data_IF_113054126453
#
_entry.id   IF_113054126453
#
_cell.length_a   1.000
_cell.length_b   1.000
_cell.length_c   1.000
_cell.angle_alpha   90.00
_cell.angle_beta   90.00
_cell.angle_gamma   90.00
#
_symmetry.space_group_name_H-M   'P 1'
#
loop_
_entity.id
_entity.type
_entity.pdbx_description
1 polymer ?
#
# COMPACT_ATOMS: atom_id res chain seq x y z
N UNK A 1 13.61 -36.53 31.02
CA UNK A 1 12.67 -37.63 31.25
C UNK A 1 12.04 -38.37 30.42
N UNK A 2 11.84 -39.63 30.57
CA UNK A 2 11.19 -40.96 29.88
C UNK A 2 9.87 -40.56 29.65
N UNK A 3 10.14 -40.11 28.39
CA UNK A 3 8.35 -39.95 27.58
C UNK A 3 7.94 -41.09 27.01
N UNK A 4 6.39 -41.30 27.41
CA UNK A 4 5.79 -42.33 27.00
C UNK A 4 5.87 -43.22 25.68
N UNK A 5 6.01 -42.46 24.88
CA UNK A 5 6.18 -43.26 23.59
C UNK A 5 7.61 -43.67 23.27
N UNK A 6 8.50 -43.07 23.91
CA UNK A 6 10.02 -43.97 23.91
C UNK A 6 9.99 -45.23 24.68
N UNK A 7 9.22 -45.55 25.88
CA UNK A 7 9.28 -47.19 26.74
C UNK A 7 8.89 -47.26 25.25
N UNK A 8 7.22 -47.05 24.89
CA UNK A 8 6.99 -47.95 24.19
C UNK A 8 6.93 -48.25 22.50
N UNK A 9 8.30 -47.41 22.06
CA UNK A 9 8.68 -47.14 20.77
C UNK A 9 8.56 -48.50 19.83
N UNK A 10 8.78 -49.69 20.54
CA UNK A 10 8.80 -50.97 19.61
C UNK A 10 7.52 -51.30 19.29
N UNK A 11 6.68 -51.38 19.85
CA UNK A 11 4.98 -51.40 19.72
C UNK A 11 5.09 -50.27 18.98
N UNK A 12 5.17 -49.02 18.60
CA UNK A 12 4.30 -48.03 17.76
C UNK A 12 5.03 -48.16 16.23
N UNK A 13 6.46 -48.82 16.71
CA UNK A 13 6.81 -48.95 15.01
C UNK A 13 6.60 -49.98 14.94
N UNK A 14 6.75 -51.38 15.47
CA UNK A 14 6.08 -52.96 14.56
C UNK A 14 4.98 -52.77 14.36
N UNK A 15 4.19 -52.56 15.35
CA UNK A 15 2.60 -53.47 14.97
C UNK A 15 1.35 -52.30 14.88
N UNK A 16 1.49 -50.91 15.54
CA UNK A 16 0.82 -50.01 15.34
C UNK A 16 1.48 -49.35 13.63
N UNK A 17 2.34 -49.52 13.50
CA UNK A 17 2.67 -48.97 11.91
C UNK A 17 2.25 -50.24 11.03
N UNK A 18 2.11 -51.62 11.13
CA UNK A 18 1.74 -52.38 10.31
C UNK A 18 0.02 -52.26 10.13
N UNK A 19 -0.64 -51.58 10.66
CA UNK A 19 -2.45 -51.40 11.05
C UNK A 19 -2.76 -50.15 10.92
N UNK A 20 -2.61 -49.95 9.73
CA UNK A 20 -3.20 -48.78 8.99
C UNK A 20 -4.71 -48.09 9.56
N UNK A 21 -5.21 -48.92 10.44
CA UNK A 21 -6.50 -48.50 11.37
C UNK A 21 -6.48 -47.97 12.61
N UNK A 22 -4.89 -48.21 12.98
CA UNK A 22 -4.73 -47.69 14.64
C UNK A 22 -3.82 -46.97 14.44
N UNK A 23 -4.32 -45.78 15.13
CA UNK A 23 -3.32 -44.31 15.78
C UNK A 23 -1.95 -44.39 16.29
N UNK A 24 -1.37 -43.79 15.68
CA UNK A 24 0.28 -43.97 16.14
C UNK A 24 0.01 -43.78 18.16
N UNK A 25 0.70 -44.09 19.20
CA UNK A 25 1.26 -43.18 20.63
C UNK A 25 0.49 -41.89 20.60
N UNK A 26 1.54 -41.45 20.00
CA UNK A 26 1.15 -39.81 19.80
C UNK A 26 -0.02 -39.02 19.17
N UNK A 27 -0.56 -39.86 18.10
CA UNK A 27 -1.81 -39.34 17.90
C UNK A 27 -2.88 -39.39 18.95
N UNK A 28 -2.77 -41.12 19.44
CA UNK A 28 -4.11 -41.03 20.59
C UNK A 28 -3.94 -40.54 21.51
N UNK A 29 -2.59 -39.63 22.13
CA UNK A 29 -2.66 -39.01 23.07
C UNK A 29 -3.33 -37.74 22.86
N UNK A 30 -3.22 -37.00 21.73
CA UNK A 30 -3.56 -35.65 21.24
C UNK A 30 -5.05 -35.65 20.71
N UNK A 31 -5.62 -36.63 20.46
CA UNK A 31 -6.92 -37.09 20.55
C UNK A 31 -7.64 -37.53 21.97
N UNK A 32 -7.06 -38.15 22.61
CA UNK A 32 -7.80 -38.38 24.11
C UNK A 32 -7.34 -36.27 24.69
N UNK A 33 -6.40 -35.68 24.55
CA UNK A 33 -6.44 -34.31 24.95
C UNK A 33 -7.56 -33.33 24.18
N UNK A 34 -7.84 -33.40 23.31
CA UNK A 34 -8.90 -32.86 22.11
C UNK A 34 -10.18 -33.42 23.01
N UNK A 35 -10.76 -34.50 22.67
CA UNK A 35 -11.67 -35.06 23.20
C UNK A 35 -12.47 -34.25 24.71
N UNK A 36 -11.23 -34.68 25.85
CA UNK A 36 -11.31 -34.68 26.96
C UNK A 36 -11.43 -32.75 27.37
N UNK A 37 -10.27 -32.05 26.82
CA UNK A 37 -9.99 -31.04 27.33
C UNK A 37 -10.30 -29.93 26.74
N UNK A 38 -10.13 -29.68 25.12
CA UNK A 38 -10.15 -28.94 24.17
C UNK A 38 -11.36 -28.81 23.87
N UNK A 39 -12.34 -29.93 23.66
CA UNK A 39 -14.33 -30.27 23.11
C UNK A 39 -14.91 -30.19 24.21
N UNK A 40 -14.46 -29.29 25.54
CA UNK A 40 -15.49 -29.11 26.74
C UNK A 40 -15.07 -27.23 26.31
N UNK A 41 -16.68 -27.24 26.28
CA UNK A 41 -16.82 -26.18 25.14
C UNK A 41 -16.34 -24.55 26.68
N UNK A 42 -16.70 -24.88 27.97
CA UNK A 42 -16.10 -23.70 28.90
C UNK A 42 -14.81 -23.62 28.56
N UNK A 43 -13.99 -25.07 28.41
CA UNK A 43 -11.94 -24.55 28.36
C UNK A 43 -11.81 -24.01 26.88
N UNK A 44 -12.59 -24.58 25.93
CA UNK A 44 -12.38 -24.54 24.83
C UNK A 44 -12.78 -22.78 24.61
N UNK A 45 -13.83 -21.79 25.11
CA UNK A 45 -14.15 -20.72 25.10
C UNK A 45 -13.43 -19.74 25.90
N UNK A 46 -12.96 -20.49 27.11
CA UNK A 46 -12.31 -19.54 27.81
C UNK A 46 -10.52 -19.36 27.41
N UNK A 47 -10.01 -20.61 27.04
CA UNK A 47 -8.71 -21.03 25.98
C UNK A 47 -9.01 -19.02 25.08
N UNK A 48 -9.77 -19.74 23.80
CA UNK A 48 -9.77 -18.93 23.11
C UNK A 48 -10.04 -17.03 23.46
N UNK A 49 -10.96 -16.50 24.33
CA UNK A 49 -11.35 -15.40 24.65
C UNK A 49 -9.56 -15.18 25.31
N UNK A 50 -8.72 -16.22 26.15
CA UNK A 50 -7.68 -15.54 26.98
C UNK A 50 -6.94 -15.33 26.05
N UNK A 51 -6.51 -16.17 24.75
CA UNK A 51 -5.70 -15.50 23.73
C UNK A 51 -5.91 -14.30 23.28
N UNK A 52 -7.70 -14.35 22.71
CA UNK A 52 -7.44 -12.93 22.06
C UNK A 52 -7.12 -11.66 23.23
N UNK A 53 -7.34 -11.67 24.43
CA UNK A 53 -7.40 -10.94 25.36
C UNK A 53 -5.50 -10.29 25.44
N UNK A 54 -4.86 -11.20 25.34
CA UNK A 54 -3.60 -11.59 25.28
C UNK A 54 -3.46 -11.22 23.78
N UNK A 55 -3.23 -11.18 22.86
CA UNK A 55 -2.81 -10.37 21.78
C UNK A 55 -3.67 -8.97 21.84
N UNK A 56 -5.02 -8.53 21.79
CA UNK A 56 -5.54 -7.13 22.29
C UNK A 56 -4.46 -6.49 23.44
N UNK A 57 -4.04 -7.06 24.42
CA UNK A 57 -3.15 -6.37 25.02
C UNK A 57 -1.79 -5.82 24.47
N UNK A 58 -1.36 -7.21 24.10
CA UNK A 58 -0.14 -6.79 22.59
C UNK A 58 -0.11 -5.65 21.55
N UNK A 59 -1.62 -5.41 21.06
CA UNK A 59 -1.58 -4.02 20.31
C UNK A 59 -2.02 -2.85 21.38
N UNK A 60 -2.02 -2.80 22.01
CA UNK A 60 -1.85 -1.87 23.05
C UNK A 60 -0.41 -1.42 23.96
N UNK A 61 0.73 -2.42 23.16
CA UNK A 61 2.27 -1.88 23.83
C UNK A 61 2.11 -2.72 24.79
N UNK A 62 1.33 -3.58 25.28
CA UNK A 62 1.38 -4.34 26.79
C UNK A 62 2.14 -5.56 26.20
N UNK A 63 3.41 -5.45 27.57
CA UNK A 63 4.33 -6.97 27.23
C UNK A 63 3.29 -7.91 27.86
N UNK A 64 3.09 -9.26 26.69
CA UNK A 64 2.92 -10.55 27.27
C UNK A 64 3.65 -11.80 27.03
N UNK A 65 3.14 -13.24 27.40
CA UNK A 65 4.05 -14.34 27.37
C UNK A 65 3.65 -14.45 25.65
N UNK A 66 4.75 -14.55 25.00
CA UNK A 66 4.38 -14.67 23.09
C UNK A 66 4.91 -16.02 23.31
N UNK A 67 5.75 -16.90 24.46
CA UNK A 67 6.03 -18.31 24.12
C UNK A 67 5.15 -19.08 24.36
N UNK A 68 4.17 -18.30 25.45
CA UNK A 68 2.27 -19.20 26.24
C UNK A 68 1.35 -19.38 24.84
N UNK A 69 1.35 -17.57 24.16
CA UNK A 69 0.84 -17.88 22.95
C UNK A 69 1.21 -18.74 21.93
N UNK A 70 2.27 -18.79 21.52
CA UNK A 70 2.51 -19.73 20.44
C UNK A 70 2.28 -21.50 20.80
N UNK A 71 2.76 -21.60 22.17
CA UNK A 71 3.04 -22.87 23.04
C UNK A 71 0.97 -23.10 22.75
N UNK A 72 0.05 -22.18 23.04
CA UNK A 72 -1.55 -22.23 23.02
C UNK A 72 -1.56 -22.72 21.16
N UNK A 73 -1.60 -21.56 20.82
CA UNK A 73 -1.97 -21.56 19.21
C UNK A 73 -1.51 -23.24 18.44
N UNK A 74 -0.17 -23.34 18.68
CA UNK A 74 0.65 -24.68 18.18
C UNK A 74 -0.62 -25.67 18.50
N UNK A 75 -0.80 -25.68 19.82
CA UNK A 75 -1.50 -26.90 20.54
C UNK A 75 -3.31 -26.81 19.78
N UNK A 76 -3.44 -25.70 19.11
CA UNK A 76 -4.89 -25.47 18.55
C UNK A 76 -4.61 -25.74 17.04
N UNK A 77 -3.20 -25.54 16.52
CA UNK A 77 -3.20 -26.47 15.63
C UNK A 77 -2.82 -27.68 15.39
N UNK A 78 -2.30 -28.33 15.89
CA UNK A 78 -1.75 -29.57 16.38
C UNK A 78 -3.21 -30.50 16.43
N UNK A 79 -3.99 -30.19 17.20
CA UNK A 79 -5.09 -30.63 17.31
C UNK A 79 -6.22 -31.36 16.72
N UNK A 80 -5.73 -30.32 15.50
CA UNK A 80 -6.46 -30.57 13.74
C UNK A 80 -6.35 -31.90 13.15
N UNK A 81 -5.34 -32.59 13.84
CA UNK A 81 -5.27 -34.17 12.90
C UNK A 81 -5.30 -35.34 13.67
N UNK A 82 -6.40 -35.82 13.12
CA UNK A 82 -7.28 -37.38 13.72
C UNK A 82 -7.69 -38.17 12.17
N UNK A 83 -7.54 -37.91 11.24
CA UNK A 83 -7.64 -38.83 10.23
C UNK A 83 -7.73 -40.31 9.99
N UNK A 84 -6.75 -40.91 11.05
CA UNK A 84 -7.04 -42.50 11.31
C UNK A 84 -8.29 -43.26 11.88
N UNK A 85 -8.51 -42.31 13.26
CA UNK A 85 -9.28 -42.62 14.08
C UNK A 85 -10.81 -41.76 13.69
N UNK A 86 -10.96 -41.08 12.68
CA UNK A 86 -12.42 -40.33 12.15
C UNK A 86 -12.47 -41.87 11.29
N UNK A 87 -12.02 -43.01 10.86
CA UNK A 87 -12.12 -43.88 9.89
C UNK A 87 -12.66 -45.02 10.55
N UNK A 88 -12.00 -45.42 12.19
CA UNK A 88 -12.52 -46.33 12.80
C UNK A 88 -13.66 -45.80 13.31
N UNK A 89 -14.32 -44.48 13.84
CA UNK A 89 -15.33 -43.88 14.90
C UNK A 89 -16.20 -44.19 13.70
N UNK A 90 -15.94 -43.67 11.97
CA UNK A 90 -17.14 -44.15 11.17
C UNK A 90 -17.38 -45.16 10.96
N UNK A 91 -16.53 -46.15 11.11
CA UNK A 91 -16.49 -47.90 10.84
C UNK A 91 -17.63 -48.28 12.19
N UNK A 92 -17.08 -47.84 13.56
CA UNK A 92 -17.95 -48.59 14.54
C UNK A 92 -18.85 -47.45 15.08
N UNK A 93 -19.67 -46.50 14.73
CA UNK A 93 -20.23 -45.70 15.23
C UNK A 93 -21.67 -45.80 14.02
N UNK A 94 -21.59 -46.75 13.44
CA UNK A 94 -23.01 -47.27 12.35
C UNK A 94 -24.40 -46.22 12.87
N UNK A 95 -25.12 -45.54 12.61
CA UNK A 95 -26.05 -44.77 13.12
C UNK A 95 -26.43 -43.48 13.89
N UNK A 96 -25.46 -42.98 13.98
CA UNK A 96 -25.52 -41.73 14.95
C UNK A 96 -25.14 -40.15 13.76
N UNK A 97 -25.90 -39.98 13.04
CA UNK A 97 -26.22 -38.87 11.94
C UNK A 97 -26.23 -37.73 12.80
N UNK A 98 -26.18 -37.42 13.79
CA UNK A 98 -26.61 -35.90 14.59
C UNK A 98 -25.50 -35.50 15.82
N UNK A 99 -24.09 -36.45 16.09
CA UNK A 99 -23.28 -36.53 16.62
C UNK A 99 -21.97 -35.66 16.20
N UNK A 100 -21.61 -36.19 14.28
CA UNK A 100 -21.25 -36.03 13.61
C UNK A 100 -20.52 -34.56 13.33
N UNK A 101 -21.42 -33.64 13.10
CA UNK A 101 -20.87 -32.87 12.84
C UNK A 101 -19.99 -31.68 13.92
N UNK A 102 -20.24 -32.14 15.86
CA UNK A 102 -19.53 -31.46 16.21
C UNK A 102 -17.72 -32.28 16.42
N UNK A 103 -17.72 -33.36 16.17
CA UNK A 103 -16.30 -34.31 15.94
C UNK A 103 -15.50 -33.96 14.62
N UNK A 104 -16.39 -33.10 13.57
CA UNK A 104 -16.04 -33.16 12.12
C UNK A 104 -15.23 -31.76 12.32
N UNK A 105 -15.25 -30.81 13.29
CA UNK A 105 -14.58 -29.95 13.10
C UNK A 105 -12.15 -30.36 13.13
N UNK A 106 -12.14 -30.58 12.20
CA UNK A 106 -10.81 -31.10 11.44
C UNK A 106 -9.78 -29.40 11.62
N UNK A 107 -10.73 -28.18 11.93
CA UNK A 107 -9.79 -27.15 11.72
C UNK A 107 -10.09 -26.44 13.52
N UNK A 108 -9.69 -26.58 14.27
CA UNK A 108 -10.41 -25.87 15.71
C UNK A 108 -9.40 -24.85 15.44
N UNK A 109 -8.25 -24.41 15.25
CA UNK A 109 -7.79 -22.93 15.00
C UNK A 109 -8.61 -22.44 14.20
N UNK A 110 -9.09 -23.08 12.67
CA UNK A 110 -9.47 -21.73 11.63
C UNK A 110 -10.93 -21.67 12.27
N UNK A 111 -12.14 -22.38 12.86
CA UNK A 111 -13.42 -22.41 12.99
C UNK A 111 -13.26 -21.63 14.82
N UNK A 112 -12.54 -22.13 15.45
CA UNK A 112 -12.87 -21.77 16.74
C UNK A 112 -11.82 -20.57 17.06
N UNK A 113 -10.83 -20.26 16.49
CA UNK A 113 -9.91 -18.89 17.04
C UNK A 113 -9.85 -18.29 16.02
N UNK A 114 -9.48 -18.48 14.54
CA UNK A 114 -9.24 -17.73 13.76
C UNK A 114 -10.14 -16.59 13.13
N UNK A 115 -11.25 -17.11 13.07
CA UNK A 115 -12.63 -16.69 12.49
C UNK A 115 -13.06 -15.43 13.77
N UNK A 116 -13.05 -15.88 14.59
CA UNK A 116 -13.44 -14.69 15.75
C UNK A 116 -11.84 -13.93 15.97
N UNK A 117 -10.98 -13.84 15.82
CA UNK A 117 -9.71 -13.36 15.92
C UNK A 117 -9.60 -12.07 14.68
N UNK A 118 -10.14 -12.84 13.26
CA UNK A 118 -10.08 -11.59 12.52
C UNK A 118 -11.65 -10.92 12.99
N UNK A 119 -12.24 -11.41 13.61
CA UNK A 119 -13.53 -10.37 13.40
C UNK A 119 -13.67 -9.47 14.56
N UNK A 120 -12.62 -9.94 15.43
CA UNK A 120 -12.28 -8.58 16.37
C UNK A 120 -10.99 -7.73 16.06
N UNK A 121 -10.04 -8.08 15.48
CA UNK A 121 -9.19 -7.87 14.70
C UNK A 121 -9.82 -6.68 13.47
N UNK A 122 -11.30 -6.80 13.06
CA UNK A 122 -11.77 -6.19 11.99
C UNK A 122 -12.36 -4.99 13.27
N UNK A 123 -13.16 -5.21 14.18
CA UNK A 123 -14.02 -3.97 14.57
C UNK A 123 -12.81 -3.21 15.68
N UNK A 124 -11.55 -3.96 15.81
CA UNK A 124 -10.80 -2.90 16.22
C UNK A 124 -9.84 -2.00 15.47
N UNK A 125 -9.72 -2.36 14.06
CA UNK A 125 -8.96 -1.45 13.17
C UNK A 125 -9.88 -0.32 12.76
N UNK A 126 -11.00 -0.93 12.49
CA UNK A 126 -12.05 0.02 12.29
C UNK A 126 -12.58 1.36 13.18
N UNK A 127 -12.67 1.25 13.92
CA UNK A 127 -12.23 1.80 15.22
C UNK A 127 -11.23 2.92 15.58
N UNK A 128 -9.93 2.22 15.49
CA UNK A 128 -8.50 3.11 15.43
C UNK A 128 -8.76 3.86 13.96
N UNK A 129 -9.10 3.26 12.99
CA UNK A 129 -8.85 4.16 11.32
C UNK A 129 -9.42 5.22 11.41
N UNK A 130 -10.74 5.13 11.89
CA UNK A 130 -12.41 6.41 12.19
C UNK A 130 -11.02 7.44 13.48
N UNK A 131 -10.98 7.04 14.26
CA UNK A 131 -10.03 7.66 15.81
C UNK A 131 -9.28 8.58 15.34
N UNK A 132 -8.19 7.65 14.42
CA UNK A 132 -6.84 8.31 14.26
C UNK A 132 -6.76 9.38 12.82
N UNK A 133 -8.12 8.75 12.00
CA UNK A 133 -8.24 9.84 10.81
C UNK A 133 -8.25 11.30 11.71
N UNK A 134 -9.28 11.85 12.43
CA UNK A 134 -9.37 12.46 13.38
C UNK A 134 -8.68 13.48 13.75
N UNK A 135 -7.53 12.59 14.84
CA UNK A 135 -6.84 13.20 15.86
C UNK A 135 -5.39 13.44 15.24
N UNK A 136 -5.36 12.75 14.35
CA UNK A 136 -3.62 12.99 13.44
C UNK A 136 -4.04 13.46 12.05
N UNK A 137 -2.91 14.05 12.27
CA UNK A 137 -1.89 14.62 11.00
C UNK A 137 -1.58 13.27 9.76
N UNK A 138 -1.89 13.29 8.13
CA UNK A 138 -1.62 12.58 7.36
C UNK A 138 -0.11 11.41 7.29
N UNK A 139 0.77 12.69 7.48
CA UNK A 139 1.60 11.50 7.68
C UNK A 139 1.87 10.78 9.00
N UNK A 140 1.50 11.51 10.29
CA UNK A 140 1.74 10.49 10.90
C UNK A 140 0.75 9.33 10.85
N UNK A 141 -0.36 9.49 10.37
CA UNK A 141 -1.38 8.01 10.51
C UNK A 141 -0.67 7.21 9.60
N UNK A 142 -0.08 7.68 8.41
CA UNK A 142 0.72 6.74 7.29
C UNK A 142 1.78 5.82 8.20
N UNK A 143 2.57 6.64 8.74
CA UNK A 143 3.59 5.83 9.68
C UNK A 143 3.06 4.75 10.27
N UNK A 144 1.68 4.82 11.17
CA UNK A 144 1.26 4.82 12.24
C UNK A 144 0.85 3.09 11.84
N UNK A 145 0.15 3.37 9.97
CA UNK A 145 -0.62 2.63 9.14
C UNK A 145 0.16 1.71 9.34
N UNK A 146 1.87 1.71 8.68
CA UNK A 146 3.26 0.88 8.29
C UNK A 146 3.30 0.07 9.42
N UNK A 147 3.56 0.84 10.12
CA UNK A 147 4.14 0.25 11.78
C UNK A 147 3.13 -1.04 12.35
N UNK A 148 1.65 -0.75 12.11
CA UNK A 148 1.00 -1.74 12.18
C UNK A 148 0.58 -3.32 11.48
N UNK A 149 0.71 -2.99 10.16
CA UNK A 149 1.26 -3.96 9.47
C UNK A 149 2.62 -4.14 9.80
N UNK A 150 3.87 -3.67 9.80
CA UNK A 150 4.58 -4.47 10.10
C UNK A 150 4.65 -5.49 11.52
N UNK A 151 3.73 -4.78 12.84
CA UNK A 151 3.38 -5.66 14.12
C UNK A 151 2.85 -7.06 13.81
N UNK A 152 1.75 -6.75 12.78
CA UNK A 152 0.62 -7.53 12.96
C UNK A 152 1.76 -9.02 11.44
N UNK A 153 2.21 -8.28 10.52
CA UNK A 153 3.42 -9.17 9.97
C UNK A 153 4.28 -10.27 10.86
N UNK A 154 5.05 -9.19 11.99
CA UNK A 154 5.73 -10.07 12.86
C UNK A 154 5.18 -10.94 13.80
N UNK A 155 3.55 -10.48 14.16
CA UNK A 155 2.71 -11.65 14.99
C UNK A 155 2.63 -12.78 14.47
N UNK A 156 2.85 -12.78 13.23
CA UNK A 156 2.24 -14.14 11.86
C UNK A 156 3.46 -15.00 12.36
N UNK A 157 4.53 -14.26 12.12
CA UNK A 157 6.21 -15.40 12.35
C UNK A 157 6.31 -15.82 13.48
N UNK A 158 6.19 -14.69 14.77
CA UNK A 158 6.02 -15.23 16.32
C UNK A 158 5.33 -16.07 17.05
N UNK A 159 4.02 -16.26 16.25
CA UNK A 159 2.67 -16.93 17.32
C UNK A 159 1.61 -17.62 16.57
N UNK A 160 1.18 -17.10 15.63
CA UNK A 160 0.15 -17.29 14.69
C UNK A 160 0.39 -18.36 13.69
N UNK A 161 -0.53 -19.22 13.08
CA UNK A 161 -0.41 -20.02 12.02
C UNK A 161 -0.12 -19.06 10.64
N UNK A 162 0.28 -19.57 9.96
CA UNK A 162 0.88 -19.16 8.42
C UNK A 162 -0.12 -18.87 7.67
N UNK A 163 -1.25 -19.24 7.61
CA UNK A 163 -2.58 -19.77 7.29
C UNK A 163 -3.44 -18.22 7.35
N UNK A 164 -2.89 -17.38 8.07
CA UNK A 164 -3.52 -16.45 9.06
C UNK A 164 -3.14 -15.15 8.19
N UNK A 165 -2.16 -15.28 7.51
CA UNK A 165 -1.20 -13.96 7.59
C UNK A 165 -2.15 -13.36 6.77
N UNK A 166 -2.42 -14.07 5.30
CA UNK A 166 -3.09 -13.32 4.11
C UNK A 166 -4.66 -12.55 4.62
N UNK A 167 -5.47 -13.20 5.38
CA UNK A 167 -6.83 -12.72 5.93
C UNK A 167 -6.20 -11.88 6.95
N UNK A 168 -5.39 -11.61 7.58
CA UNK A 168 -4.81 -10.74 8.85
C UNK A 168 -4.56 -9.33 8.08
N UNK A 169 -3.89 -9.73 7.04
CA UNK A 169 -2.84 -8.47 6.59
C UNK A 169 -4.17 -7.89 5.53
N UNK A 170 -5.28 -7.98 4.84
CA UNK A 170 -5.74 -7.95 4.33
C UNK A 170 -7.24 -7.10 4.52
N UNK A 171 -7.32 -7.78 5.82
CA UNK A 171 -8.32 -7.17 6.98
C UNK A 171 -7.59 -5.40 7.32
N UNK A 172 -6.36 -5.76 7.60
CA UNK A 172 -5.62 -4.15 8.17
C UNK A 172 -5.59 -3.71 7.38
N UNK A 173 -5.03 -3.72 6.27
CA UNK A 173 -4.94 -2.90 4.96
C UNK A 173 -6.42 -2.26 4.54
N UNK A 174 -7.88 -3.04 4.46
CA UNK A 174 -9.16 -2.57 4.34
C UNK A 174 -9.43 -1.38 5.33
N UNK A 175 -9.31 -1.90 6.54
CA UNK A 175 -9.80 -0.64 7.97
C UNK A 175 -8.61 0.32 8.01
N UNK A 176 -7.51 -0.03 7.76
CA UNK A 176 -7.01 1.06 7.54
C UNK A 176 -6.55 2.59 6.89
N UNK A 177 -6.83 1.35 5.23
CA UNK A 177 -6.32 2.29 4.17
C UNK A 177 -7.82 2.36 3.43
N UNK A 178 -8.36 1.12 3.03
CA UNK A 178 -9.52 0.86 2.11
C UNK A 178 -10.37 1.76 2.36
N UNK A 179 -11.50 1.55 3.80
CA UNK A 179 -12.17 2.50 4.09
C UNK A 179 -11.99 4.25 4.42
N UNK A 180 -10.65 4.55 3.54
CA UNK A 180 -10.15 5.97 4.34
C UNK A 180 -9.27 6.39 3.27
N UNK A 181 -9.42 5.54 2.11
CA UNK A 181 -8.26 6.34 0.83
C UNK A 181 -8.72 7.66 0.60
N UNK A 182 -10.18 8.28 0.28
CA UNK A 182 -10.60 9.08 -0.69
C UNK A 182 -10.19 10.86 1.11
N UNK A 183 -10.89 10.12 2.17
CA UNK A 183 -10.50 10.99 3.47
C UNK A 183 -9.03 11.46 4.08
N UNK A 184 -8.25 10.31 3.46
CA UNK A 184 -6.74 10.64 3.80
C UNK A 184 -6.07 11.44 2.58
N UNK A 185 -6.84 11.74 1.56
CA UNK A 185 -6.23 12.59 0.04
C UNK A 185 -6.92 13.89 0.13
N UNK A 186 -7.69 13.91 0.42
CA UNK A 186 -8.41 15.07 0.63
C UNK A 186 -7.86 15.88 1.84
N UNK A 187 -7.61 15.26 2.80
CA UNK A 187 -6.98 15.97 4.31
C UNK A 187 -5.70 16.40 3.68
N UNK A 188 -4.91 15.55 3.18
CA UNK A 188 -3.31 15.92 3.64
C UNK A 188 -2.80 16.17 2.07
N UNK A 189 -3.28 15.38 1.12
CA UNK A 189 -2.15 15.34 -0.09
C UNK A 189 -1.45 16.89 -0.38
N UNK A 190 -2.62 17.66 -0.91
CA UNK A 190 -1.99 19.20 -1.04
C UNK A 190 -1.01 19.62 -0.23
N UNK A 191 -0.74 19.14 1.28
CA UNK A 191 0.18 19.92 1.68
C UNK A 191 1.23 18.92 1.75
N UNK A 192 1.10 17.54 1.49
CA UNK A 192 2.34 16.67 1.37
C UNK A 192 3.31 17.33 -0.05
N UNK A 193 2.47 17.50 -0.83
CA UNK A 193 2.61 17.77 -2.08
C UNK A 193 3.65 19.43 -2.16
N UNK A 194 2.22 20.44 -1.63
CA UNK A 194 2.95 21.66 -1.17
C UNK A 194 4.20 22.35 -0.86
N UNK A 195 4.44 21.67 0.48
CA UNK A 195 5.82 21.24 1.28
C UNK A 195 7.11 20.44 0.84
N UNK A 196 7.06 19.31 -0.76
CA UNK A 196 7.68 18.70 -0.86
C UNK A 196 8.15 17.49 0.23
N UNK A 197 6.86 16.79 0.38
CA UNK A 197 7.43 15.93 1.80
C UNK A 197 7.84 14.43 1.37
N UNK A 198 8.62 14.28 0.35
CA UNK A 198 9.21 13.31 -0.51
C UNK A 198 8.58 11.86 0.10
N UNK A 199 9.53 11.84 1.38
CA UNK A 199 9.11 10.22 2.32
C UNK A 199 7.82 9.76 2.45
N UNK A 200 6.95 10.94 3.13
CA UNK A 200 6.12 10.83 3.19
C UNK A 200 4.59 10.59 2.17
N UNK A 201 5.79 11.32 0.91
CA UNK A 201 4.14 10.82 -0.59
C UNK A 201 5.27 9.29 -1.04
N UNK A 202 6.46 8.83 -1.02
CA UNK A 202 6.67 7.42 -1.09
C UNK A 202 6.15 6.86 -0.23
N UNK A 203 5.82 6.85 1.01
CA UNK A 203 5.19 6.24 2.02
C UNK A 203 3.37 5.64 1.63
N UNK A 204 2.88 7.18 1.15
CA UNK A 204 1.47 7.17 0.58
C UNK A 204 1.57 6.34 -0.47
N UNK A 205 2.52 6.65 -1.58
CA UNK A 205 2.03 5.39 -2.80
C UNK A 205 2.56 4.18 -2.37
N UNK A 206 3.35 3.37 -1.90
CA UNK A 206 3.67 2.06 -1.45
C UNK A 206 2.23 1.92 -0.62
N UNK A 207 1.84 2.43 0.29
CA UNK A 207 1.10 1.85 1.12
C UNK A 207 -0.50 1.71 0.20
N UNK A 208 -0.95 2.75 -0.50
CA UNK A 208 -1.53 2.85 -1.69
C UNK A 208 -2.30 2.07 -2.68
N UNK A 209 -0.67 1.42 -3.13
CA UNK A 209 -0.74 0.20 -4.04
C UNK A 209 -1.00 -1.05 -3.57
N UNK A 210 -1.14 -0.94 -2.33
CA UNK A 210 -1.84 -2.25 -1.56
C UNK A 210 -3.28 -2.54 -1.55
N UNK A 211 -4.00 -1.72 -1.45
CA UNK A 211 -5.41 -1.90 -1.54
C UNK A 211 -5.98 -1.23 -3.41
N UNK A 212 -7.02 -2.41 -3.31
CA UNK A 212 -7.44 -2.21 -4.51
C UNK A 212 -8.18 -0.62 -5.09
N UNK A 213 -7.73 -0.34 -6.30
CA UNK A 213 -8.37 1.25 -6.91
C UNK A 213 -7.67 2.33 -5.53
N UNK A 214 -6.71 2.20 -5.00
CA UNK A 214 -5.85 2.99 -4.30
C UNK A 214 -4.88 3.97 -5.28
N UNK A 215 -4.15 3.30 -6.01
CA UNK A 215 -2.94 3.94 -6.86
C UNK A 215 -4.38 4.67 -7.76
N UNK A 216 -5.55 4.51 -8.32
CA UNK A 216 -6.65 5.05 -9.57
C UNK A 216 -6.67 6.12 -8.65
N UNK A 217 -7.65 6.33 -7.14
CA UNK A 217 -7.91 7.23 -6.43
C UNK A 217 -6.72 8.14 -6.12
N UNK A 218 -5.99 7.88 -5.79
CA UNK A 218 -4.69 8.22 -5.84
C UNK A 218 -3.98 9.51 -7.25
N UNK A 219 -4.13 8.49 -8.16
CA UNK A 219 -4.31 9.11 -9.75
C UNK A 219 -5.36 10.26 -10.27
N UNK A 220 -6.43 10.44 -9.48
CA UNK A 220 -7.28 10.89 -9.87
C UNK A 220 -7.27 12.46 -8.82
N UNK A 221 -6.74 12.21 -7.50
CA UNK A 221 -6.54 13.54 -6.46
C UNK A 221 -5.15 14.49 -7.35
N UNK A 222 -4.10 13.24 -7.43
CA UNK A 222 -3.33 14.22 -8.29
C UNK A 222 -3.45 14.94 -9.80
N UNK A 223 -3.84 14.70 -10.45
CA UNK A 223 -4.53 15.45 -11.71
C UNK A 223 -4.85 16.47 -11.04
N UNK A 224 -5.94 16.44 -10.20
CA UNK A 224 -6.36 17.21 -10.03
C UNK A 224 -5.71 18.68 -9.01
N UNK A 225 -5.16 18.11 -8.22
CA UNK A 225 -4.17 18.89 -7.71
C UNK A 225 -2.95 19.89 -8.92
N UNK A 226 -2.31 19.06 -9.71
CA UNK A 226 -1.88 19.50 -10.70
C UNK A 226 -2.44 20.48 -11.90
N UNK A 227 -3.81 20.29 -12.24
CA UNK A 227 -4.40 20.87 -12.43
C UNK A 227 -5.05 22.55 -12.11
N UNK A 228 -4.95 22.02 -10.57
CA UNK A 228 -5.76 23.49 -9.87
C UNK A 228 -4.46 24.35 -9.74
N UNK A 229 -3.38 23.33 -9.05
CA UNK A 229 -1.52 24.54 -8.47
C UNK A 229 -1.15 25.11 -9.91
N UNK A 230 -1.16 24.25 -11.10
CA UNK A 230 -0.76 24.89 -12.55
C UNK A 230 -1.76 25.88 -13.12
N UNK A 231 -3.02 26.07 -12.73
CA UNK A 231 -3.98 27.11 -12.93
C UNK A 231 -3.81 28.45 -12.54
N UNK A 232 -3.30 28.40 -11.33
CA UNK A 232 -2.61 29.21 -10.50
C UNK A 232 -1.76 30.15 -11.07
N UNK A 233 -0.91 29.25 -11.60
CA UNK A 233 0.36 30.12 -11.98
C UNK A 233 0.26 30.86 -13.63
N UNK A 234 -1.02 30.30 -14.29
CA UNK A 234 -0.92 31.08 -15.39
C UNK A 234 -2.23 31.83 -15.54
N UNK A 235 -2.98 31.93 -14.78
CA UNK A 235 -4.40 32.67 -14.98
C UNK A 235 -4.15 34.24 -14.49
N UNK A 236 -2.78 34.07 -13.34
CA UNK A 236 -2.73 35.56 -12.42
C UNK A 236 -1.71 36.29 -13.74
N UNK A 237 -2.44 37.58 -14.30
CA UNK A 237 -1.50 38.72 -15.29
C UNK A 237 -0.47 39.21 -14.41
N UNK A 238 -0.64 39.44 -12.79
CA UNK A 238 0.93 39.62 -12.52
C UNK A 238 1.73 38.84 -12.37
N UNK A 239 1.31 37.94 -12.76
CA UNK A 239 2.53 36.59 -12.34
C UNK A 239 3.34 36.60 -13.85
N UNK A 240 2.93 37.09 -14.52
CA UNK A 240 3.29 37.13 -16.26
C UNK A 240 4.59 36.73 -16.49
N UNK A 241 5.70 37.56 -15.76
CA UNK A 241 6.98 37.80 -15.89
C UNK A 241 7.60 36.39 -15.22
N UNK A 242 7.01 35.84 -14.36
CA UNK A 242 7.82 34.79 -13.61
C UNK A 242 6.95 33.49 -14.10
N UNK A 243 6.38 33.58 -14.95
CA UNK A 243 5.04 32.44 -15.33
C UNK A 243 6.15 31.02 -15.45
N UNK A 244 6.94 31.95 -16.75
CA UNK A 244 7.60 30.90 -17.25
C UNK A 244 8.80 29.92 -16.50
N UNK A 245 9.12 30.65 -15.21
CA UNK A 245 9.97 29.60 -14.56
C UNK A 245 8.79 28.85 -13.83
N UNK A 246 8.10 29.56 -12.98
CA UNK A 246 7.35 28.71 -12.34
C UNK A 246 6.63 27.59 -13.21
N UNK A 247 6.82 27.79 -14.25
CA UNK A 247 6.01 26.67 -14.69
C UNK A 247 7.34 25.72 -14.24
N UNK A 248 8.34 25.66 -15.12
CA UNK A 248 9.50 24.93 -14.97
C UNK A 248 9.69 24.46 -13.80
N UNK A 249 10.02 25.14 -12.61
CA UNK A 249 10.13 25.12 -11.31
C UNK A 249 8.90 23.92 -10.86
N UNK A 250 7.91 24.03 -11.36
CA UNK A 250 6.62 23.17 -10.96
C UNK A 250 7.11 21.34 -11.90
N UNK A 251 6.99 21.78 -13.09
CA UNK A 251 7.56 21.03 -14.03
C UNK A 251 8.33 19.81 -13.19
N UNK A 252 9.51 20.56 -13.06
CA UNK A 252 11.24 19.75 -12.00
C UNK A 252 10.57 18.96 -11.35
N UNK A 253 9.66 19.58 -10.29
CA UNK A 253 8.95 19.14 -8.49
C UNK A 253 8.70 17.66 -8.98
N UNK A 254 6.93 18.03 -10.00
CA UNK A 254 6.03 16.89 -10.26
C UNK A 254 7.01 15.65 -10.87
N UNK A 255 7.60 16.06 -11.99
CA UNK A 255 8.55 14.63 -12.54
C UNK A 255 9.82 14.19 -11.37
N UNK A 256 9.86 15.02 -10.08
CA UNK A 256 11.02 14.66 -9.13
C UNK A 256 9.94 13.52 -8.07
N UNK A 257 8.99 14.37 -8.14
CA UNK A 257 8.04 13.28 -7.31
C UNK A 257 7.41 11.89 -8.27
N UNK A 258 7.39 11.92 -9.44
CA UNK A 258 7.08 11.25 -10.67
C UNK A 258 7.97 9.77 -10.49
N UNK A 259 9.43 10.25 -10.33
CA UNK A 259 10.39 9.50 -10.28
C UNK A 259 10.49 8.38 -8.51
N UNK A 260 11.23 9.46 -7.95
CA UNK A 260 11.47 9.21 -6.45
C UNK A 260 9.71 8.37 -6.03
N UNK A 261 8.47 8.98 -6.04
CA UNK A 261 7.86 8.92 -5.07
C UNK A 261 6.60 7.66 -5.54
N UNK A 262 6.85 7.83 -6.86
CA UNK A 262 5.77 6.97 -7.13
C UNK A 262 6.64 5.58 -8.40
N UNK A 263 7.99 5.67 -8.23
CA UNK A 263 8.52 4.40 -8.74
C UNK A 263 8.43 4.72 -10.52
N UNK A 264 8.71 5.94 -11.10
CA UNK A 264 8.47 6.46 -12.49
C UNK A 264 7.14 5.18 -13.03
N UNK A 265 5.96 5.17 -12.28
CA UNK A 265 4.70 5.00 -13.00
C UNK A 265 4.12 5.69 -13.98
N UNK A 266 4.38 4.96 -15.89
CA UNK A 266 3.82 5.54 -16.42
C UNK A 266 2.38 6.22 -16.59
N UNK A 267 1.56 5.37 -15.84
CA UNK A 267 0.20 6.22 -15.46
C UNK A 267 0.38 7.39 -14.87
N UNK A 268 0.97 7.80 -13.85
CA UNK A 268 1.20 9.26 -13.42
C UNK A 268 1.94 10.07 -14.42
N UNK A 269 3.20 9.50 -14.94
CA UNK A 269 3.64 10.26 -16.11
C UNK A 269 2.55 10.98 -16.86
N UNK A 270 2.09 9.63 -17.88
CA UNK A 270 0.75 9.96 -18.93
C UNK A 270 -0.46 11.02 -18.32
N UNK A 271 -1.19 10.73 -16.81
CA UNK A 271 -1.59 11.75 -15.84
C UNK A 271 -1.36 13.27 -15.99
N UNK A 272 -0.09 13.66 -15.75
CA UNK A 272 0.84 14.32 -15.76
C UNK A 272 0.54 15.43 -16.95
N UNK A 273 0.91 15.01 -18.06
CA UNK A 273 0.81 15.25 -19.09
C UNK A 273 -0.39 16.02 -19.73
N UNK A 274 -1.37 15.05 -19.80
CA UNK A 274 -2.88 15.73 -19.77
C UNK A 274 -3.32 16.66 -19.30
N UNK A 275 -2.68 16.51 -18.19
CA UNK A 275 -3.07 17.81 -16.86
C UNK A 275 -2.49 18.71 -17.23
N UNK A 276 -1.13 18.88 -17.44
CA UNK A 276 -0.39 19.84 -18.39
C UNK A 276 -1.13 20.27 -19.20
N UNK A 277 -1.35 19.92 -20.30
CA UNK A 277 -1.82 20.36 -21.45
C UNK A 277 -2.95 21.35 -21.01
N UNK A 278 -4.23 20.07 -20.56
CA UNK A 278 -5.65 21.31 -19.69
C UNK A 278 -5.22 22.51 -19.44
N UNK A 279 -4.38 22.46 -18.12
CA UNK A 279 -4.53 23.65 -17.87
C UNK A 279 -3.79 24.95 -18.26
N UNK A 280 -2.67 24.61 -18.97
CA UNK A 280 -1.66 25.54 -20.00
C UNK A 280 -2.81 26.14 -20.88
N UNK A 281 -3.61 25.57 -21.63
CA UNK A 281 -4.49 26.07 -22.57
C UNK A 281 -6.11 26.51 -21.79
N UNK A 282 -5.91 26.94 -20.44
CA UNK A 282 -6.95 27.51 -20.07
C UNK A 282 -6.93 28.90 -20.23
N UNK A 283 -5.73 29.36 -20.67
CA UNK A 283 -5.21 30.91 -20.93
C UNK A 283 -5.11 30.72 -22.73
N UNK A 284 -5.84 31.10 -23.89
CA UNK A 284 -5.68 30.88 -24.61
C UNK A 284 -4.50 32.10 -25.05
N UNK A 285 -3.66 31.86 -26.18
CA UNK A 285 -2.22 32.36 -26.61
C UNK A 285 -1.59 33.08 -25.94
N UNK A 286 -1.45 33.09 -24.41
CA UNK A 286 -0.34 33.45 -23.68
C UNK A 286 0.85 32.92 -23.62
N UNK A 287 1.01 31.67 -22.90
CA UNK A 287 1.86 30.58 -22.83
C UNK A 287 2.43 30.48 -23.77
N UNK A 288 1.96 30.64 -25.33
CA UNK A 288 2.54 30.09 -27.06
C UNK A 288 3.44 31.75 -26.94
N UNK A 289 2.48 32.79 -26.52
CA UNK A 289 3.40 33.48 -26.94
C UNK A 289 4.71 34.01 -26.30
N UNK A 290 4.56 33.56 -25.01
CA UNK A 290 6.14 33.91 -24.05
C UNK A 290 6.95 33.04 -24.49
N UNK A 291 6.67 31.52 -24.85
CA UNK A 291 7.79 29.94 -24.96
C UNK A 291 7.87 30.15 -26.27
N UNK A 292 6.78 30.79 -27.59
CA UNK A 292 7.18 30.21 -28.89
C UNK A 292 8.68 30.97 -29.37
N UNK A 293 9.04 31.72 -28.79
CA UNK A 293 10.39 32.81 -29.19
C UNK A 293 11.89 32.02 -28.63
N UNK A 294 11.71 30.79 -27.84
CA UNK A 294 12.66 30.07 -27.29
C UNK A 294 13.22 28.94 -28.88
N UNK A 295 12.07 28.20 -29.43
CA UNK A 295 12.38 27.20 -30.41
C UNK A 295 13.09 27.68 -31.67
N UNK A 296 12.36 29.29 -32.12
CA UNK A 296 13.02 30.11 -33.32
C UNK A 296 14.45 30.65 -32.45
N UNK A 297 15.16 30.75 -31.41
CA UNK A 297 16.38 31.17 -31.28
C UNK A 297 17.31 30.22 -31.60
N UNK A 298 17.05 28.86 -30.98
CA UNK A 298 17.51 27.62 -31.87
C UNK A 298 18.11 27.47 -33.16
N UNK A 299 16.65 27.86 -33.86
CA UNK A 299 16.39 27.93 -35.25
C UNK A 299 18.03 28.35 -35.88
N UNK A 300 17.60 30.09 -35.02
CA UNK A 300 19.14 30.83 -35.43
C UNK A 300 20.42 30.62 -35.11
N UNK A 301 20.68 29.77 -34.04
CA UNK A 301 21.93 29.53 -34.10
C UNK A 301 22.46 28.18 -34.40
N UNK A 302 21.95 27.68 -34.83
CA UNK A 302 22.40 26.52 -35.69
C UNK A 302 22.41 26.66 -37.02
N UNK A 303 23.51 27.01 -38.08
CA UNK A 303 23.77 26.92 -38.90
C UNK A 303 23.49 25.98 -40.09
N UNK A 304 22.78 25.11 -39.88
CA UNK A 304 22.57 23.54 -40.53
C UNK A 304 21.26 22.77 -40.77
N UNK A 305 20.43 23.30 -40.97
CA UNK A 305 18.87 22.95 -41.29
C UNK A 305 18.44 23.52 -42.63
N UNK A 306 17.58 22.79 -43.20
CA UNK A 306 17.09 23.99 -44.70
C UNK A 306 15.91 23.83 -44.27
N UNK A 307 15.19 24.66 -44.53
CA UNK A 307 14.06 25.76 -44.00
C UNK A 307 12.98 24.72 -44.37
N UNK A 308 11.89 24.47 -43.70
CA UNK A 308 10.22 23.37 -43.95
C UNK A 308 9.52 24.96 -45.17
N UNK A 309 9.25 24.46 -46.61
CA UNK A 309 8.57 24.82 -47.35
C UNK A 309 6.97 24.90 -46.48
N UNK A 310 6.43 26.06 -45.72
CA UNK A 310 5.10 26.41 -46.42
C UNK A 310 5.24 27.10 -45.05
N UNK A 311 4.31 28.52 -44.92
CA UNK A 311 3.69 29.81 -43.94
C UNK A 311 2.52 29.08 -43.81
N UNK A 312 2.54 28.49 -42.40
CA UNK A 312 0.91 28.65 -41.31
C UNK A 312 1.05 29.86 -40.92
N UNK A 313 0.71 30.89 -41.09
CA UNK A 313 0.28 31.79 -40.42
C UNK A 313 -0.45 32.07 -39.25
N UNK A 314 0.15 32.19 -38.09
CA UNK A 314 -0.37 32.70 -36.58
C UNK A 314 0.51 32.81 -35.48
N UNK A 315 1.74 32.31 -35.46
CA UNK A 315 3.05 32.10 -34.30
C UNK A 315 3.98 33.00 -34.49
N UNK A 316 4.18 33.20 -35.92
CA UNK A 316 5.58 34.07 -36.12
C UNK A 316 5.26 35.31 -36.08
N UNK A 317 4.15 36.16 -35.61
CA UNK A 317 4.22 37.69 -34.57
C UNK A 317 4.23 37.90 -33.20
N UNK A 318 4.75 37.55 -32.37
CA UNK A 318 4.55 37.86 -31.20
C UNK A 318 5.76 37.84 -30.20
N UNK A 319 6.05 39.27 -29.40
CA UNK A 319 7.17 39.51 -28.81
C UNK A 319 7.85 38.75 -27.68
N UNK A 320 9.33 38.22 -28.10
CA UNK A 320 9.99 37.60 -27.04
C UNK A 320 10.26 38.58 -26.05
N UNK A 321 10.12 38.06 -24.80
CA UNK A 321 10.20 39.00 -23.53
C UNK A 321 11.49 37.89 -22.47
N UNK A 322 11.08 36.86 -22.31
CA UNK A 322 11.49 35.88 -20.96
C UNK A 322 13.35 35.31 -21.89
N UNK A 323 12.94 34.95 -23.13
CA UNK A 323 14.36 34.04 -23.52
C UNK A 323 15.14 35.31 -23.59
N UNK A 324 14.78 36.82 -24.91
CA UNK A 324 15.13 37.85 -24.66
C UNK A 324 16.18 38.36 -23.65
N UNK A 325 15.15 38.71 -22.59
CA UNK A 325 15.36 38.93 -21.69
C UNK A 325 16.75 38.12 -20.66
N UNK A 326 16.80 36.65 -21.09
CA UNK A 326 18.07 35.72 -20.41
C UNK A 326 19.23 35.76 -21.57
N UNK A 327 19.23 36.12 -22.68
CA UNK A 327 20.11 36.37 -23.90
C UNK A 327 20.71 37.61 -23.77
N UNK A 328 19.67 38.87 -23.57
CA UNK A 328 20.19 39.79 -22.91
C UNK A 328 21.17 40.42 -22.05
N UNK A 329 20.68 39.57 -21.06
CA UNK A 329 21.14 39.80 -19.77
C UNK A 329 22.75 38.86 -19.60
N UNK A 330 23.04 38.34 -21.32
CA UNK A 330 24.43 37.83 -21.54
C UNK A 330 25.53 38.88 -21.22
N UNK A 331 26.26 38.63 -20.10
CA UNK A 331 27.92 38.57 -20.28
C UNK A 331 28.05 37.36 -18.53
N UNK A 332 27.62 37.46 -17.69
CA UNK A 332 28.12 37.17 -16.31
C UNK A 332 27.77 35.72 -15.57
N UNK A 333 26.66 35.00 -16.20
CA UNK A 333 26.56 33.73 -15.22
C UNK A 333 25.80 32.65 -15.68
N UNK A 334 25.60 32.64 -16.89
CA UNK A 334 24.88 30.70 -17.71
C UNK A 334 26.05 30.46 -18.78
N UNK A 335 26.85 29.29 -18.57
CA UNK A 335 27.01 28.67 -19.35
C UNK A 335 26.22 28.05 -20.54
N UNK A 336 27.12 27.81 -21.70
CA UNK A 336 26.57 27.25 -22.62
C UNK A 336 25.54 25.79 -22.93
N UNK A 337 26.24 25.14 -21.51
CA UNK A 337 25.71 23.65 -22.00
C UNK A 337 24.15 23.83 -20.44
N UNK A 338 24.31 25.13 -20.01
CA UNK A 338 22.92 25.74 -18.65
C UNK A 338 22.01 26.05 -19.66
N UNK A 339 22.45 26.92 -20.95
CA UNK A 339 21.63 27.56 -21.67
C UNK A 339 20.74 26.26 -22.55
N UNK A 340 21.80 25.56 -22.79
CA UNK A 340 20.85 23.79 -23.72
C UNK A 340 20.12 23.43 -23.06
N UNK A 341 20.46 23.02 -21.59
CA UNK A 341 19.94 22.60 -20.87
C UNK A 341 18.43 23.26 -20.68
N UNK A 342 18.36 24.59 -20.49
CA UNK A 342 17.13 25.16 -20.21
C UNK A 342 16.31 25.51 -21.41
N UNK A 343 16.82 25.13 -22.81
CA UNK A 343 15.96 25.58 -24.33
C UNK A 343 15.55 24.39 -23.92
N UNK A 344 16.09 22.72 -23.78
CA UNK A 344 15.57 21.41 -23.84
C UNK A 344 13.98 21.29 -22.78
N UNK A 345 13.92 22.37 -21.70
CA UNK A 345 13.24 21.92 -20.77
C UNK A 345 12.15 22.94 -21.17
N UNK A 346 12.46 24.05 -21.84
CA UNK A 346 11.24 25.02 -22.60
C UNK A 346 10.07 24.37 -23.46
N UNK A 347 11.45 23.43 -24.74
CA UNK A 347 11.00 22.71 -25.60
C UNK A 347 10.01 21.78 -25.05
N UNK A 348 9.83 20.77 -23.82
CA UNK A 348 8.94 19.98 -22.97
C UNK A 348 8.06 20.55 -22.75
N UNK A 349 7.79 21.93 -22.16
CA UNK A 349 6.69 22.67 -22.02
C UNK A 349 6.05 23.23 -23.18
N UNK A 350 6.75 23.24 -24.59
CA UNK A 350 5.91 23.75 -26.07
C UNK A 350 5.11 22.75 -26.71
N UNK A 351 5.62 21.57 -26.28
CA UNK A 351 4.80 20.68 -26.32
C UNK A 351 3.26 20.54 -25.87
N UNK A 352 2.97 21.43 -24.85
CA UNK A 352 1.36 20.97 -24.32
C UNK A 352 0.88 22.14 -24.58
N UNK A 353 1.52 23.40 -25.85
CA UNK A 353 0.47 24.38 -26.07
C UNK A 353 0.13 24.20 -27.47
N UNK A 354 -1.57 24.50 -27.93
CA UNK A 354 -1.90 24.56 -28.97
C UNK A 354 -2.33 26.06 -29.51
#
# INVERSE_FOLDING_TARGET
>A
QIMIRSIFLFLDRTYVLQNSMLPSIWDMGLELFRFYIISDAKVQSKTIDGILLLIGRERREEAIDRSLLRSLLSMLSDLQVAAPLRKLLFFVLQEAALVEASLLSAQIYQESFEQRFLEETNRLYAAEGQRLMQEREVPEYLHHVSKRLEEEADRVITYLDQSTQKPLIASVEKQLLGEHLTATLQKGLTHLLDENRIQDLSLLYQLFSRVRSGVQVLLQHWIEYIKAFGSTIVINPEKDKTMVQELLDFKDKVDYIIDICFVKNDKFVNAMKEAFETFINKRPNKPAELIGAGAAVSFFLLPSSPAPSSPSNSLLSVPAKHVDSKLRAGNKEATDEELEKMLDKIMIIFRFIY
#
